data_IF_599032093153
#
_entry.id   IF_599032093153
#
_cell.length_a   1.000
_cell.length_b   1.000
_cell.length_c   1.000
_cell.angle_alpha   90.00
_cell.angle_beta   90.00
_cell.angle_gamma   90.00
#
_symmetry.space_group_name_H-M   'P 1'
#
loop_
_entity.id
_entity.type
_entity.pdbx_description
1 polymer ?
#
# COMPACT_ATOMS: atom_id res chain seq x y z
N UNK A 1 -8.24 -8.28 -4.55
CA UNK A 1 -7.44 -7.11 -3.98
C UNK A 1 -8.00 -7.16 -2.51
N UNK A 2 -7.18 -6.59 -1.49
CA UNK A 2 -6.95 -6.59 -0.30
C UNK A 2 -6.26 -5.42 0.32
N UNK A 3 -7.42 -4.63 1.48
CA UNK A 3 -6.83 -4.07 2.09
C UNK A 3 -6.95 -3.59 3.44
N UNK A 4 -5.91 -3.18 3.91
CA UNK A 4 -5.97 -2.39 5.27
C UNK A 4 -7.06 -1.07 5.26
N UNK A 5 -8.01 -1.36 5.95
CA UNK A 5 -8.75 0.49 6.58
C UNK A 5 -8.47 0.60 7.02
N UNK A 6 -8.11 1.84 7.60
CA UNK A 6 -7.64 2.44 8.69
C UNK A 6 -8.74 3.14 8.86
N UNK A 7 -9.15 2.83 10.38
CA UNK A 7 -10.19 3.89 11.35
C UNK A 7 -9.36 4.87 12.42
N UNK A 8 -8.11 4.82 11.94
CA UNK A 8 -7.16 5.90 13.21
C UNK A 8 -6.81 5.22 14.46
N UNK A 9 -5.85 6.06 15.08
CA UNK A 9 -4.70 5.13 16.22
C UNK A 9 -5.04 3.75 16.56
N UNK A 10 -4.11 3.69 15.09
CA UNK A 10 -3.42 2.26 15.03
C UNK A 10 -4.69 1.27 15.00
N UNK A 11 -5.91 1.10 14.83
CA UNK A 11 -7.36 0.63 14.75
C UNK A 11 -7.19 0.64 13.36
N UNK A 12 -7.56 -0.82 12.75
CA UNK A 12 -7.83 -1.54 11.52
C UNK A 12 -8.40 -2.49 11.25
N UNK A 13 -9.29 -2.74 10.25
CA UNK A 13 -9.90 -4.15 9.78
C UNK A 13 -9.32 -4.54 8.23
N UNK A 14 -9.30 -5.71 7.70
CA UNK A 14 -8.68 -6.29 6.81
C UNK A 14 -9.95 -6.47 5.94
N UNK A 15 -10.25 -5.68 4.35
CA UNK A 15 -11.35 -5.68 3.33
C UNK A 15 -10.85 -6.47 2.27
N UNK A 16 -11.61 -6.98 1.42
CA UNK A 16 -11.64 -7.16 0.09
C UNK A 16 -11.90 -5.69 -0.54
N UNK A 17 -11.65 -5.32 -1.59
CA UNK A 17 -11.75 -4.37 -1.97
C UNK A 17 -12.71 -4.32 -3.74
N UNK A 18 -13.44 -3.58 -3.71
CA UNK A 18 -14.93 -4.23 -4.94
C UNK A 18 -14.84 -2.94 -5.93
N UNK A 19 -14.04 -1.84 -5.63
CA UNK A 19 -13.87 -0.66 -6.34
C UNK A 19 -13.30 0.38 -5.44
N UNK A 20 -12.74 1.37 -6.94
CA UNK A 20 -12.12 2.29 -6.56
C UNK A 20 -12.55 3.48 -7.87
N UNK A 21 -13.46 4.97 -7.24
CA UNK A 21 -14.37 6.22 -7.95
C UNK A 21 -13.58 7.16 -7.35
N UNK A 22 -13.57 7.82 -8.49
CA UNK A 22 -12.93 9.19 -8.37
C UNK A 22 -14.54 10.20 -8.73
N UNK A 23 -15.12 11.41 -7.34
CA UNK A 23 -16.35 12.16 -7.88
C UNK A 23 -16.06 13.16 -8.02
N UNK A 24 -15.29 13.48 -9.04
CA UNK A 24 -14.60 14.89 -9.70
C UNK A 24 -15.36 15.41 -10.64
N UNK A 25 -16.18 16.63 -10.32
CA UNK A 25 -17.15 17.38 -10.92
C UNK A 25 -17.11 18.80 -11.71
N UNK A 26 -15.63 19.08 -11.25
CA UNK A 26 -15.33 20.92 -11.33
C UNK A 26 -14.72 20.56 -12.47
N UNK A 27 -14.62 21.77 -13.45
CA UNK A 27 -14.04 21.82 -14.75
C UNK A 27 -13.05 22.85 -14.44
N UNK A 28 -12.57 23.44 -13.17
CA UNK A 28 -11.43 24.10 -13.07
C UNK A 28 -10.63 23.40 -12.93
N UNK A 29 -9.55 23.90 -12.80
CA UNK A 29 -8.23 22.88 -13.41
C UNK A 29 -7.98 22.64 -11.89
N UNK A 30 -7.25 24.07 -11.09
CA UNK A 30 -7.19 23.67 -9.86
C UNK A 30 -8.33 23.14 -8.76
N UNK A 31 -9.45 23.08 -9.24
CA UNK A 31 -10.48 22.35 -8.28
C UNK A 31 -10.60 21.55 -8.79
N UNK A 32 -10.28 20.84 -9.84
CA UNK A 32 -10.61 19.62 -10.27
C UNK A 32 -9.21 18.55 -9.87
N UNK A 33 -8.31 19.06 -9.51
CA UNK A 33 -6.83 19.01 -9.35
C UNK A 33 -7.49 18.05 -7.83
N UNK A 34 -7.81 19.20 -6.57
CA UNK A 34 -8.18 19.45 -5.51
C UNK A 34 -9.11 17.97 -5.41
N UNK A 35 -10.21 18.08 -5.94
CA UNK A 35 -11.02 16.74 -6.58
C UNK A 35 -10.52 15.43 -6.36
N UNK A 36 -10.01 15.65 -6.98
CA UNK A 36 -9.02 14.02 -7.62
C UNK A 36 -8.04 13.54 -6.65
N UNK A 37 -7.97 14.15 -5.42
CA UNK A 37 -7.24 13.94 -4.36
C UNK A 37 -7.82 13.33 -3.41
N UNK A 38 -8.63 14.13 -2.96
CA UNK A 38 -9.65 14.85 -1.48
C UNK A 38 -11.01 13.57 -1.71
N UNK A 39 -11.63 13.66 -2.70
CA UNK A 39 -13.06 12.42 -3.21
C UNK A 39 -12.60 11.50 -3.69
N UNK A 40 -11.51 10.82 -3.95
CA UNK A 40 -11.31 9.06 -4.57
C UNK A 40 -11.74 8.43 -3.09
N UNK A 41 -12.18 7.51 -3.37
CA UNK A 41 -12.89 6.44 -2.37
C UNK A 41 -13.61 4.84 -2.94
N UNK A 42 -12.93 4.18 -2.06
CA UNK A 42 -12.78 2.65 -2.17
C UNK A 42 -14.05 1.97 -1.83
N UNK A 43 -14.88 0.80 -2.67
CA UNK A 43 -16.02 0.31 -1.87
C UNK A 43 -15.25 -0.74 -1.52
N UNK A 44 -15.43 -1.38 0.09
CA UNK A 44 -15.07 -2.34 0.94
C UNK A 44 -16.30 -2.52 1.40
N UNK A 45 -16.40 -4.08 2.49
CA UNK A 45 -16.63 -4.15 3.68
C UNK A 45 -16.80 -3.39 4.63
N UNK A 46 -17.73 -3.34 5.31
CA UNK A 46 -17.65 -2.43 7.04
C UNK A 46 -16.90 -3.70 7.36
N UNK A 47 -16.65 -3.33 9.06
CA UNK A 47 -15.91 -4.29 10.11
C UNK A 47 -16.28 -5.91 10.03
N UNK A 48 -17.81 -5.38 9.99
CA UNK A 48 -18.62 -6.79 10.34
C UNK A 48 -18.70 -7.93 8.75
N UNK A 49 -18.63 -7.12 7.77
CA UNK A 49 -18.66 -7.76 6.34
C UNK A 49 -20.57 -8.41 6.01
N UNK A 50 -20.88 -7.28 6.62
CA UNK A 50 -22.40 -7.23 6.21
C UNK A 50 -22.76 -6.26 5.26
N UNK A 51 -22.07 -4.87 5.60
CA UNK A 51 -22.41 -3.69 4.95
C UNK A 51 -21.41 -3.35 3.28
N UNK A 52 -21.62 -3.49 2.14
CA UNK A 52 -20.93 -2.38 1.31
C UNK A 52 -20.52 -0.90 1.88
N UNK A 53 -19.56 -0.19 1.88
CA UNK A 53 -19.34 1.14 2.39
C UNK A 53 -18.20 2.07 1.29
N UNK A 54 -18.97 3.28 1.25
CA UNK A 54 -17.67 4.18 0.89
C UNK A 54 -16.54 4.53 1.61
N UNK A 55 -15.37 4.04 1.34
CA UNK A 55 -14.29 4.89 2.64
C UNK A 55 -13.19 5.78 1.44
N UNK A 56 -13.08 6.87 2.60
CA UNK A 56 -12.66 7.55 1.11
C UNK A 56 -10.92 7.17 1.45
N UNK A 57 -10.39 7.37 -0.06
CA UNK A 57 -8.74 7.02 0.25
C UNK A 57 -7.79 7.74 0.88
N UNK A 58 -8.25 9.20 1.22
CA UNK A 58 -7.66 10.01 1.95
C UNK A 58 -8.45 10.60 3.26
N UNK A 59 -8.41 10.76 4.34
CA UNK A 59 -8.64 11.22 5.38
C UNK A 59 -9.72 12.59 4.77
N UNK A 60 -10.73 13.15 4.77
CA UNK A 60 -11.23 14.46 4.58
C UNK A 60 -10.65 15.84 5.73
N UNK A 61 -10.75 16.16 5.66
CA UNK A 61 -10.58 17.65 6.42
C UNK A 61 -9.57 17.86 7.07
N UNK A 62 -8.00 17.37 6.45
CA UNK A 62 -6.83 17.52 6.89
C UNK A 62 -6.06 18.05 6.51
N UNK A 63 -5.10 18.70 6.88
CA UNK A 63 -4.10 19.56 6.67
C UNK A 63 -2.96 18.78 5.72
N UNK A 64 -3.00 17.25 5.76
CA UNK A 64 -1.91 16.76 5.25
C UNK A 64 -2.86 15.90 4.37
N UNK A 65 -2.44 14.81 3.54
CA UNK A 65 -2.37 13.43 3.20
C UNK A 65 -2.42 12.46 3.55
N UNK A 66 -3.60 12.04 3.97
CA UNK A 66 -3.48 10.97 5.39
C UNK A 66 -4.40 9.49 4.46
N UNK A 67 -3.34 8.89 4.13
CA UNK A 67 -4.24 7.82 3.43
C UNK A 67 -5.09 6.92 4.17
N UNK A 68 -6.14 6.28 4.11
CA UNK A 68 -7.07 5.31 4.75
C UNK A 68 -6.98 3.79 4.22
N UNK A 69 -6.59 3.45 2.91
CA UNK A 69 -6.60 2.30 2.54
C UNK A 69 -5.38 1.86 1.96
N UNK A 70 -4.37 0.67 2.81
CA UNK A 70 -3.48 0.29 2.46
C UNK A 70 -3.45 -0.94 1.52
N UNK A 71 -3.03 -0.75 0.02
CA UNK A 71 -3.62 -2.14 -0.74
C UNK A 71 -2.23 -3.30 -0.14
N UNK A 72 -2.66 -4.17 0.66
CA UNK A 72 -1.88 -5.19 1.19
C UNK A 72 -1.75 -6.62 -0.18
N UNK A 73 -2.65 -6.25 -1.31
CA UNK A 73 -2.73 -7.44 -1.91
C UNK A 73 -3.82 -6.83 -3.47
N UNK A 74 -2.67 -6.27 -4.48
CA UNK A 74 -2.81 -5.55 -5.34
C UNK A 74 -4.03 -6.45 -6.43
N UNK A 75 -3.60 -7.63 -6.83
CA UNK A 75 -4.50 -8.71 -7.35
C UNK A 75 -5.81 -8.14 -7.68
N UNK A 76 -5.77 -7.45 -9.13
CA UNK A 76 -7.15 -7.02 -9.36
C UNK A 76 -8.26 -8.32 -10.66
N UNK A 77 -8.00 -9.31 -10.08
CA UNK A 77 -9.09 -10.49 -10.73
C UNK A 77 -10.25 -9.56 -10.94
N UNK A 78 -10.62 -9.75 -12.22
CA UNK A 78 -12.07 -9.38 -12.53
C UNK A 78 -12.54 -8.09 -12.17
N UNK A 79 -11.54 -7.10 -12.43
CA UNK A 79 -11.88 -6.00 -12.23
C UNK A 79 -11.43 -5.20 -13.94
N UNK A 80 -12.67 -4.27 -13.90
CA UNK A 80 -13.07 -3.22 -14.99
C UNK A 80 -12.87 -1.88 -14.72
N UNK A 81 -11.41 -1.38 -15.29
CA UNK A 81 -10.92 -0.25 -15.17
C UNK A 81 -11.00 0.89 -16.09
N UNK A 82 -11.16 1.75 -16.30
CA UNK A 82 -11.06 3.06 -16.95
C UNK A 82 -9.52 3.62 -17.59
N UNK A 83 -9.16 4.37 -17.88
CA UNK A 83 -7.80 4.65 -18.22
C UNK A 83 -7.20 5.55 -17.15
N UNK A 84 -7.94 6.15 -16.25
CA UNK A 84 -7.61 6.82 -15.00
C UNK A 84 -7.64 5.89 -13.60
N UNK A 85 -7.13 4.57 -13.88
CA UNK A 85 -7.23 3.44 -13.30
C UNK A 85 -8.82 3.33 -12.36
N UNK A 86 -10.17 4.16 -13.07
CA UNK A 86 -11.25 3.77 -12.11
C UNK A 86 -11.88 2.96 -12.53
N UNK A 87 -12.10 2.04 -11.42
CA UNK A 87 -13.38 0.99 -11.60
C UNK A 87 -13.66 -0.13 -10.74
N UNK A 88 -13.96 -1.54 -10.78
CA UNK A 88 -14.05 -2.20 -9.88
C UNK A 88 -14.31 -3.93 -10.41
N UNK A 89 -14.77 -4.49 -9.41
CA UNK A 89 -15.19 -6.06 -10.08
C UNK A 89 -16.46 -5.96 -10.98
N UNK A 90 -16.18 -6.68 -12.05
CA UNK A 90 -16.76 -6.44 -13.25
C UNK A 90 -18.82 -6.94 -12.59
N UNK A 91 -19.19 -8.01 -11.65
CA UNK A 91 -20.32 -8.04 -11.23
C UNK A 91 -20.74 -7.37 -10.21
N UNK A 92 -20.23 -6.04 -10.20
CA UNK A 92 -20.50 -5.03 -8.97
C UNK A 92 -20.21 -3.86 -9.52
N UNK A 93 -20.89 -3.02 -11.03
CA UNK A 93 -20.70 -2.05 -11.37
C UNK A 93 -20.85 -0.63 -10.30
N UNK A 94 -20.59 0.52 -10.47
CA UNK A 94 -20.61 1.68 -9.48
C UNK A 94 -21.82 2.08 -9.17
N UNK A 95 -22.59 2.10 -10.51
CA UNK A 95 -24.21 2.35 -10.38
C UNK A 95 -24.98 1.48 -9.27
N UNK A 96 -24.28 -0.13 -9.31
CA UNK A 96 -25.15 -1.21 -8.50
C UNK A 96 -24.19 -0.55 -7.00
N UNK A 97 -23.31 -0.71 -6.81
CA UNK A 97 -22.64 -0.57 -5.93
C UNK A 97 -23.27 1.12 -4.88
N UNK A 98 -23.52 2.16 -5.39
CA UNK A 98 -24.23 3.22 -5.16
C UNK A 98 -25.12 2.70 -4.88
N UNK A 99 -26.03 2.44 -5.26
CA UNK A 99 -27.58 1.83 -4.81
C UNK A 99 -27.74 0.78 -3.43
N UNK A 100 -26.19 0.00 -3.42
CA UNK A 100 -26.49 -0.58 -2.70
C UNK A 100 -26.35 0.05 -1.38
N UNK A 101 -25.02 0.15 -1.22
CA UNK A 101 -24.52 1.85 -0.34
C UNK A 101 -26.34 2.27 0.49
N UNK A 102 -26.81 2.98 -0.67
CA UNK A 102 -27.64 4.61 -0.25
C UNK A 102 -28.85 3.24 0.36
N UNK A 103 -29.33 2.39 -0.10
CA UNK A 103 -30.44 1.28 0.35
C UNK A 103 -29.78 0.44 1.61
N UNK A 104 -28.80 -0.49 1.40
CA UNK A 104 -28.64 -1.49 2.43
C UNK A 104 -29.20 -2.78 1.53
N UNK A 105 -29.87 -2.39 0.77
CA UNK A 105 -30.54 -3.46 -0.02
C UNK A 105 -29.52 -4.59 -1.52
N UNK A 106 -29.22 -5.50 -1.17
CA UNK A 106 -28.01 -6.44 -2.62
C UNK A 106 -29.66 -6.58 -3.25
N UNK A 107 -29.24 -6.44 -4.49
CA UNK A 107 -30.01 -7.32 -5.96
C UNK A 107 -29.47 -8.93 -5.51
N UNK A 108 -30.02 -9.30 -6.13
CA UNK A 108 -30.58 -10.64 -6.49
C UNK A 108 -28.94 -11.55 -6.99
N UNK A 109 -28.65 -12.25 -5.99
CA UNK A 109 -27.40 -13.20 -5.65
C UNK A 109 -25.77 -12.25 -5.87
N UNK A 110 -25.97 -10.64 -5.92
CA UNK A 110 -24.86 -10.08 -5.35
C UNK A 110 -24.34 -10.19 -3.93
N UNK A 111 -25.05 -9.86 -3.44
CA UNK A 111 -24.25 -10.41 -2.01
C UNK A 111 -23.27 -11.40 -2.00
N UNK A 112 -23.81 -12.95 -2.36
CA UNK A 112 -23.17 -13.74 -2.30
C UNK A 112 -21.88 -14.16 -3.07
N UNK A 113 -21.88 -13.20 -4.37
CA UNK A 113 -20.51 -12.92 -5.19
C UNK A 113 -20.04 -11.94 -4.08
N UNK A 114 -20.12 -10.84 -3.27
CA UNK A 114 -19.11 -9.99 -2.32
C UNK A 114 -18.90 -10.96 -1.58
N UNK A 115 -19.48 -11.90 -1.07
CA UNK A 115 -18.83 -12.68 0.24
C UNK A 115 -18.03 -13.61 -0.84
N UNK A 116 -18.20 -14.07 -1.72
CA UNK A 116 -16.98 -14.91 -2.58
C UNK A 116 -15.75 -14.49 -2.51
N UNK A 117 -15.98 -12.81 -2.76
CA UNK A 117 -14.58 -11.93 -3.00
C UNK A 117 -13.53 -11.98 -1.78
N UNK A 118 -12.54 -12.52 -1.77
CA UNK A 118 -11.57 -12.58 -0.94
C UNK A 118 -11.95 -13.84 0.15
N UNK A 119 -13.08 -14.96 -0.34
CA UNK A 119 -13.11 -16.11 0.30
C UNK A 119 -12.51 -16.84 0.40
N UNK A 120 -11.64 -17.11 1.93
CA UNK A 120 -10.40 -18.05 2.34
C UNK A 120 -9.26 -17.38 2.47
N UNK A 121 -8.98 -15.81 1.93
CA UNK A 121 -8.24 -14.79 2.15
C UNK A 121 -7.41 -15.17 3.60
N UNK A 122 -6.60 -15.19 3.74
CA UNK A 122 -5.81 -15.37 5.51
C UNK A 122 -4.78 -13.62 5.16
N UNK A 123 -5.17 -12.41 6.36
CA UNK A 123 -4.25 -11.86 6.71
C UNK A 123 -2.80 -12.32 7.23
N UNK A 124 -1.61 -12.21 6.80
CA UNK A 124 -0.85 -12.18 7.55
C UNK A 124 -0.02 -11.17 7.45
N UNK A 125 0.30 -10.80 8.57
CA UNK A 125 1.11 -9.55 9.24
C UNK A 125 2.55 -9.52 8.58
N UNK A 126 3.21 -10.41 8.30
CA UNK A 126 4.40 -10.63 7.87
C UNK A 126 4.32 -11.34 6.75
N UNK A 127 5.48 -10.34 5.74
CA UNK A 127 5.54 -11.29 4.55
C UNK A 127 6.75 -11.42 4.02
N UNK A 128 6.91 -12.36 3.01
CA UNK A 128 8.86 -12.09 2.93
C UNK A 128 8.52 -12.01 1.52
N UNK A 129 9.49 -11.68 0.73
CA UNK A 129 9.57 -10.97 -0.71
C UNK A 129 10.12 -12.09 -1.47
N UNK A 130 9.07 -13.05 -2.06
CA UNK A 130 9.65 -14.15 -3.24
C UNK A 130 9.44 -13.83 -4.33
N UNK A 131 8.92 -13.26 -4.72
CA UNK A 131 8.28 -13.22 -6.03
C UNK A 131 7.92 -11.09 -6.32
N UNK A 132 7.71 -11.42 -7.61
CA UNK A 132 7.33 -9.63 -8.09
C UNK A 132 6.14 -9.52 -7.63
N UNK A 133 5.31 -10.40 -7.49
CA UNK A 133 3.89 -10.24 -6.75
C UNK A 133 3.94 -9.29 -5.30
N UNK A 134 5.54 -10.01 -4.71
CA UNK A 134 4.99 -9.65 -3.12
C UNK A 134 6.06 -8.23 -2.92
N UNK A 135 6.88 -8.09 -3.95
CA UNK A 135 7.10 -6.77 -4.26
C UNK A 135 6.22 -5.83 -4.38
N UNK A 136 5.32 -5.89 -5.50
CA UNK A 136 3.78 -5.05 -6.20
C UNK A 136 3.14 -4.84 -4.69
N UNK A 137 2.79 -5.75 -3.53
CA UNK A 137 2.23 -5.80 -2.62
C UNK A 137 2.45 -4.59 -2.05
N UNK A 138 4.56 -4.66 -1.70
CA UNK A 138 4.56 -3.93 -0.67
C UNK A 138 4.74 -2.35 -1.08
N UNK A 139 5.16 -2.20 -2.38
CA UNK A 139 4.59 -0.97 -3.15
C UNK A 139 3.72 -0.11 -3.41
N UNK A 140 2.23 -0.68 -3.11
CA UNK A 140 1.12 -0.34 -2.61
C UNK A 140 1.11 -0.12 -1.43
N UNK A 141 1.33 -0.83 -0.53
CA UNK A 141 0.66 -0.59 0.68
C UNK A 141 2.05 0.41 1.46
N UNK A 142 3.11 0.75 0.88
CA UNK A 142 3.92 1.55 1.05
C UNK A 142 4.09 2.97 0.54
N UNK A 143 3.50 3.20 -0.95
CA UNK A 143 3.26 4.29 -1.11
C UNK A 143 4.48 4.26 -1.81
N UNK A 144 5.56 2.91 -2.28
CA UNK A 144 6.53 2.97 -2.77
C UNK A 144 7.60 4.14 -1.79
N UNK A 145 7.57 3.85 -0.97
CA UNK A 145 8.38 4.50 0.21
C UNK A 145 8.48 6.05 0.01
N UNK A 146 7.63 6.74 -0.97
CA UNK A 146 7.64 8.42 -0.97
C UNK A 146 7.51 8.72 0.57
N UNK A 147 8.60 9.49 0.90
CA UNK A 147 8.76 10.66 2.16
C UNK A 147 9.12 9.42 3.23
N UNK A 148 9.46 7.78 3.21
CA UNK A 148 9.90 6.91 4.12
C UNK A 148 11.13 7.78 4.76
N UNK A 149 11.66 7.59 6.37
CA UNK A 149 12.92 7.55 6.54
C UNK A 149 13.05 6.57 7.60
N UNK A 150 14.36 6.13 7.68
CA UNK A 150 14.98 5.03 8.50
C UNK A 150 14.60 5.71 10.49
N UNK A 151 13.41 5.56 11.22
CA UNK A 151 13.68 5.58 12.06
C UNK A 151 14.63 4.83 13.46
N UNK A 152 14.91 3.52 13.04
CA UNK A 152 15.14 2.76 13.52
C UNK A 152 16.34 1.42 12.80
N UNK A 153 17.83 1.81 12.67
CA UNK A 153 18.10 0.42 12.17
C UNK A 153 19.30 -0.43 12.92
N UNK A 154 19.15 -1.55 12.96
CA UNK A 154 19.94 -2.48 14.22
C UNK A 154 20.31 -4.05 13.57
N UNK A 155 21.57 -3.92 13.53
CA UNK A 155 22.24 -5.70 13.04
C UNK A 155 21.36 -6.28 14.77
N UNK A 156 20.96 -7.22 14.62
CA UNK A 156 20.70 -8.43 15.79
C UNK A 156 21.94 -9.75 16.02
N UNK A 157 22.14 -10.18 17.01
CA UNK A 157 22.73 -11.17 17.78
C UNK A 157 22.76 -12.22 16.80
N UNK A 158 21.85 -12.73 15.78
CA UNK A 158 21.49 -13.58 15.06
C UNK A 158 22.39 -13.12 13.29
N UNK A 159 22.78 -12.26 13.58
CA UNK A 159 23.14 -11.70 12.03
C UNK A 159 22.17 -10.83 11.17
N UNK A 160 20.86 -10.90 11.81
CA UNK A 160 19.88 -10.32 11.10
C UNK A 160 20.03 -8.57 10.94
N UNK A 161 19.47 -8.05 9.96
CA UNK A 161 18.96 -6.84 10.08
C UNK A 161 17.61 -6.25 10.56
N UNK A 162 17.65 -5.56 11.15
CA UNK A 162 15.54 -4.94 11.13
C UNK A 162 16.10 -3.91 10.97
N UNK A 163 15.08 -3.05 10.18
CA UNK A 163 15.40 -1.94 9.56
C UNK A 163 13.55 -1.00 10.28
N UNK A 164 13.17 -0.66 10.76
CA UNK A 164 11.81 0.65 10.67
C UNK A 164 12.48 1.97 9.97
N UNK A 165 11.03 1.49 9.14
CA UNK A 165 10.78 3.04 8.61
C UNK A 165 9.47 3.87 8.90
N UNK A 166 9.59 4.76 9.11
CA UNK A 166 8.55 6.14 9.60
C UNK A 166 8.67 7.09 8.02
N UNK A 167 7.24 7.96 8.43
CA UNK A 167 7.13 8.85 6.89
C UNK A 167 6.61 8.01 5.90
N UNK A 168 6.17 6.62 6.19
CA UNK A 168 5.09 6.31 4.90
C UNK A 168 3.77 6.81 5.16
N UNK A 169 3.23 6.93 3.91
CA UNK A 169 2.14 7.93 4.28
C UNK A 169 1.24 7.07 4.43
N UNK A 170 0.86 6.74 6.00
CA UNK A 170 -0.68 6.16 6.53
C UNK A 170 -0.27 4.99 7.28
N UNK A 171 1.45 4.60 7.36
CA UNK A 171 2.05 3.46 7.86
C UNK A 171 3.28 3.57 8.53
N UNK A 172 4.01 2.82 9.12
CA UNK A 172 5.20 2.59 9.39
C UNK A 172 5.45 1.56 8.94
N UNK A 173 6.61 0.86 8.54
CA UNK A 173 7.06 -0.12 7.76
C UNK A 173 8.60 -1.14 8.57
N UNK A 174 7.85 -2.04 8.83
CA UNK A 174 9.45 -2.65 9.71
C UNK A 174 10.10 -3.75 8.77
N UNK A 175 10.90 -3.88 8.49
CA UNK A 175 12.03 -5.24 7.14
C UNK A 175 12.79 -5.81 8.48
N UNK A 176 13.09 -7.23 7.60
CA UNK A 176 13.97 -7.98 7.96
C UNK A 176 14.49 -8.19 6.60
N UNK A 177 16.07 -8.23 7.39
CA UNK A 177 17.02 -8.51 6.06
C UNK A 177 17.80 -10.18 6.82
N UNK A 178 17.77 -11.20 5.92
CA UNK A 178 18.85 -12.27 6.76
C UNK A 178 19.38 -12.85 5.10
N UNK A 179 20.46 -13.68 5.56
CA UNK A 179 21.43 -14.46 4.75
C UNK A 179 22.48 -13.64 4.20
N UNK A 180 23.69 -13.37 4.57
CA UNK A 180 24.20 -12.91 3.78
C UNK A 180 23.65 -11.47 3.42
N UNK A 181 23.87 -10.36 4.76
CA UNK A 181 23.28 -9.05 4.68
C UNK A 181 24.42 -8.20 4.47
N UNK A 182 24.50 -7.11 3.55
CA UNK A 182 25.29 -6.08 3.37
C UNK A 182 24.33 -4.94 3.00
N UNK A 183 24.57 -3.59 3.60
CA UNK A 183 24.01 -2.42 3.46
C UNK A 183 24.72 -1.08 3.50
N UNK A 184 24.09 0.08 3.13
CA UNK A 184 24.59 1.55 3.05
C UNK A 184 23.81 2.41 3.42
N UNK A 185 23.47 3.29 4.52
CA UNK A 185 22.71 3.90 5.18
C UNK A 185 22.86 5.79 5.31
N UNK A 186 24.29 5.61 4.56
CA UNK A 186 25.26 6.84 5.26
C UNK A 186 24.63 8.03 3.74
N UNK A 187 24.60 7.57 3.18
CA UNK A 187 23.81 8.66 2.16
C UNK A 187 22.70 9.86 2.44
N UNK A 188 21.78 9.04 3.66
CA UNK A 188 20.71 9.47 4.49
C UNK A 188 20.71 9.68 5.62
N UNK A 189 21.93 10.02 6.15
CA UNK A 189 22.13 10.16 7.50
C UNK A 189 21.32 11.66 7.79
N UNK A 190 20.59 11.98 8.81
CA UNK A 190 19.87 13.34 9.15
C UNK A 190 20.71 14.10 9.84
N UNK A 191 22.23 13.38 10.93
CA UNK A 191 23.33 14.91 10.65
C UNK A 191 23.60 15.34 9.75
N UNK A 192 23.60 14.84 8.28
CA UNK A 192 24.45 15.33 7.41
C UNK A 192 23.60 15.45 6.30
N UNK A 193 22.59 15.26 5.96
CA UNK A 193 21.86 15.58 4.77
C UNK A 193 19.92 15.11 5.16
N UNK A 194 19.22 14.95 4.04
CA UNK A 194 17.60 14.82 4.27
C UNK A 194 17.98 13.44 4.24
N UNK A 195 17.06 12.72 5.41
CA UNK A 195 16.53 11.76 5.83
C UNK A 195 15.44 11.31 4.75
N UNK A 196 15.01 11.22 3.97
CA UNK A 196 13.90 11.00 3.48
C UNK A 196 14.00 10.97 1.95
N UNK A 197 13.53 9.51 1.86
CA UNK A 197 13.40 8.79 0.37
C UNK A 197 11.92 9.34 -0.56
N UNK A 198 12.92 9.55 -1.36
CA UNK A 198 12.02 10.72 -2.58
C UNK A 198 10.65 9.30 -2.95
N UNK A 199 11.53 7.86 -3.10
CA UNK A 199 11.01 6.62 -3.55
C UNK A 199 11.76 5.61 -3.67
N UNK A 200 11.76 4.32 -3.89
CA UNK A 200 12.48 3.00 -3.85
C UNK A 200 12.33 1.91 -5.05
N UNK A 201 13.15 1.57 -4.94
CA UNK A 201 12.99 0.51 -5.70
C UNK A 201 13.71 -1.09 -5.09
N UNK A 202 12.97 -2.42 -5.25
CA UNK A 202 12.93 -3.82 -4.50
C UNK A 202 13.44 -4.58 -5.63
N UNK A 203 14.32 -5.81 -5.98
CA UNK A 203 14.95 -5.99 -7.17
C UNK A 203 15.20 -7.26 -6.44
N UNK A 204 14.59 -8.64 -6.97
CA UNK A 204 15.49 -9.80 -6.52
C UNK A 204 16.55 -10.15 -8.03
N UNK A 205 17.34 -10.41 -8.09
CA UNK A 205 18.28 -10.60 -8.74
C UNK A 205 19.40 -12.06 -7.98
N UNK A 206 19.99 -12.72 -8.40
CA UNK A 206 21.01 -13.52 -8.52
C UNK A 206 20.66 -14.26 -7.07
N UNK A 207 19.76 -14.40 -6.56
CA UNK A 207 19.63 -15.08 -4.88
C UNK A 207 19.62 -14.21 -3.70
N UNK A 208 19.66 -13.07 -4.47
CA UNK A 208 19.54 -11.53 -3.40
C UNK A 208 18.23 -10.79 -3.63
N UNK A 209 17.97 -10.22 -3.02
CA UNK A 209 17.18 -8.98 -2.61
C UNK A 209 17.63 -7.97 -2.30
N UNK A 210 17.52 -7.01 -2.95
CA UNK A 210 17.82 -5.09 -2.88
C UNK A 210 16.73 -4.33 -2.80
N UNK A 211 16.94 -3.14 -2.22
CA UNK A 211 16.11 -2.63 -1.52
C UNK A 211 17.04 -1.31 -1.46
N UNK A 212 16.46 -0.20 -2.51
CA UNK A 212 16.98 1.02 -2.90
C UNK A 212 15.80 1.83 -2.83
N UNK A 213 16.81 3.26 -2.26
CA UNK A 213 15.93 4.47 -2.13
C UNK A 213 15.99 5.74 -3.30
N UNK A 214 15.94 4.62 -4.39
CA UNK A 214 15.90 5.40 -5.46
C UNK A 214 14.97 4.87 -6.49
N UNK A 215 14.03 5.38 -7.54
CA UNK A 215 13.39 4.80 -8.50
C UNK A 215 14.24 4.20 -9.82
N UNK A 216 13.24 2.77 -10.01
CA UNK A 216 13.73 2.22 -11.65
C UNK A 216 15.53 1.79 -11.70
N UNK A 217 15.73 1.99 -10.38
CA UNK A 217 17.08 1.44 -10.47
C UNK A 217 17.33 -0.43 -10.51
N UNK A 218 18.04 -0.51 -11.40
CA UNK A 218 19.12 -2.15 -11.40
C UNK A 218 20.19 -2.15 -10.52
N UNK A 219 21.07 -3.32 -10.57
CA UNK A 219 21.77 -4.22 -9.77
C UNK A 219 23.06 -3.28 -9.91
N UNK A 220 23.45 -2.78 -11.49
CA UNK A 220 24.68 -2.35 -11.78
C UNK A 220 24.89 -0.99 -11.28
N UNK A 221 23.64 -0.18 -11.18
CA UNK A 221 23.32 1.65 -10.48
C UNK A 221 23.54 1.42 -9.12
N UNK A 222 23.25 0.56 -7.91
CA UNK A 222 23.37 0.90 -7.04
C UNK A 222 25.31 0.82 -6.97
N UNK A 223 25.20 2.49 -5.92
CA UNK A 223 26.33 2.49 -5.73
C UNK A 223 25.91 3.78 -4.41
N UNK A 224 27.68 3.95 -3.49
CA UNK A 224 27.41 4.55 -2.57
C UNK A 224 26.74 5.94 -2.27
N UNK A 225 26.06 6.34 -3.49
CA UNK A 225 25.74 7.79 -3.44
C UNK A 225 24.33 7.23 -2.93
N UNK A 226 23.54 6.21 -2.69
CA UNK A 226 22.46 5.72 -2.52
C UNK A 226 22.09 4.66 -1.06
N UNK A 227 21.09 4.73 -0.54
CA UNK A 227 20.57 4.32 0.77
C UNK A 227 20.23 3.02 0.29
N UNK A 228 20.70 1.73 0.29
CA UNK A 228 20.30 0.29 0.14
C UNK A 228 20.70 -0.83 0.92
N UNK A 229 20.22 -1.70 1.06
CA UNK A 229 20.39 -3.29 1.37
C UNK A 229 20.17 -4.19 0.59
N UNK A 230 21.19 -5.12 0.87
CA UNK A 230 21.06 -6.49 0.10
C UNK A 230 21.32 -7.33 1.09
N UNK A 231 20.80 -8.24 0.44
CA UNK A 231 20.31 -10.15 1.44
C UNK A 231 19.92 -11.04 0.73
N UNK A 232 19.85 -12.04 1.66
CA UNK A 232 19.00 -12.97 0.65
C UNK A 232 17.71 -13.59 0.49
N UNK A 233 17.41 -12.55 1.69
CA UNK A 233 16.02 -12.69 1.91
C UNK A 233 15.58 -11.72 3.14
N UNK A 234 14.10 -11.00 2.17
CA UNK A 234 13.88 -9.53 2.71
C UNK A 234 11.99 -10.21 3.54
N UNK A 235 12.27 -9.76 4.49
CA UNK A 235 10.35 -9.61 4.57
C UNK A 235 9.71 -8.38 5.37
N UNK A 236 8.71 -7.70 5.31
CA UNK A 236 8.19 -6.47 5.47
C UNK A 236 7.33 -6.93 6.43
N UNK A 237 6.62 -6.21 7.69
CA UNK A 237 5.09 -5.45 8.13
C UNK A 237 5.24 -4.49 8.03
N UNK A 238 3.64 -4.00 7.60
CA UNK A 238 2.95 -3.01 7.63
C UNK A 238 1.93 -2.27 8.71
N UNK A 239 2.34 -1.52 9.89
CA UNK A 239 1.89 -0.87 11.09
C UNK A 239 1.18 0.37 10.54
N UNK A 240 -0.40 -0.01 10.96
CA UNK A 240 -1.06 1.45 10.20
C UNK A 240 -0.68 2.37 11.26
N UNK A 241 -0.93 3.34 11.00
CA UNK A 241 -0.75 4.71 12.34
C UNK A 241 -2.48 5.12 12.31
#
# INVERSE_FOLDING_TARGET
MHAIVRQGDGKYYVSPVFGYYKDVKSKDDYQRYLESIHTPYYVVWDEAGEHLIKWFAMQPNTKYLIPQILIIESGQEGWIEDEDGVGGVDFLPREVADQIIDSGLFPDGVFEKCKAVGAGYEYKPEQEILTQKDIENLEWASGGFHDACIQECKLQDDGSLYVKFDGTWGCKVEVWFWGDVEYDISSRDPDECDPYWYGSTVIIWDDFVYFVDEEDMTVDQISDGYCWFKARHMKYRIIPD
#
